data_IF_780344615720
#
_entry.id   IF_780344615720
#
_cell.length_a   1.000
_cell.length_b   1.000
_cell.length_c   1.000
_cell.angle_alpha   90.00
_cell.angle_beta   90.00
_cell.angle_gamma   90.00
#
_symmetry.space_group_name_H-M   'P 1'
#
loop_
_entity.id
_entity.type
_entity.pdbx_description
1 polymer ?
#
# COMPACT_ATOMS: atom_id res chain seq x y z
N UNK A 1 -11.57 -16.75 18.53
CA UNK A 1 -10.86 -18.11 17.69
C UNK A 1 -9.86 -17.77 16.74
N UNK A 2 -8.67 -18.87 16.52
CA UNK A 2 -7.88 -17.90 15.68
C UNK A 2 -8.20 -18.50 14.31
N UNK A 3 -7.83 -17.22 13.66
CA UNK A 3 -7.98 -17.55 11.99
C UNK A 3 -7.34 -18.27 11.79
N UNK A 4 -7.28 -19.50 11.05
CA UNK A 4 -6.37 -20.63 10.82
C UNK A 4 -5.92 -19.96 9.29
N UNK A 5 -4.24 -19.75 9.66
CA UNK A 5 -3.45 -18.89 8.76
C UNK A 5 -3.79 -19.85 6.97
N UNK A 6 -4.20 -19.65 6.15
CA UNK A 6 -3.90 -20.28 5.39
C UNK A 6 -2.55 -20.05 4.59
N UNK A 7 -2.24 -21.42 4.00
CA UNK A 7 -1.05 -21.55 3.22
C UNK A 7 -0.82 -21.75 2.17
N UNK A 8 -0.08 -21.12 1.01
CA UNK A 8 -0.66 -21.68 -0.50
C UNK A 8 1.09 -22.60 -0.83
N UNK A 9 0.93 -23.42 -1.47
CA UNK A 9 1.90 -24.55 -1.81
C UNK A 9 3.00 -23.82 -3.05
N UNK A 10 3.91 -23.51 -2.50
CA UNK A 10 5.03 -23.13 -3.27
C UNK A 10 4.82 -23.78 -4.71
N UNK A 11 5.32 -23.74 -5.82
CA UNK A 11 5.17 -23.89 -7.36
C UNK A 11 6.20 -25.06 -7.79
N UNK A 12 7.17 -25.29 -6.79
CA UNK A 12 7.83 -26.48 -6.76
C UNK A 12 8.34 -26.61 -5.44
N UNK A 13 8.79 -28.24 -5.23
CA UNK A 13 9.19 -28.76 -4.08
C UNK A 13 10.64 -27.52 -3.37
N UNK A 14 10.17 -27.57 -2.19
CA UNK A 14 11.20 -27.03 -1.24
C UNK A 14 11.65 -27.50 -0.07
N UNK A 15 12.69 -27.48 0.48
CA UNK A 15 13.80 -26.91 -0.44
C UNK A 15 14.43 -27.23 -1.15
N UNK A 16 15.10 -26.63 -1.75
CA UNK A 16 16.41 -26.61 -2.85
C UNK A 16 17.54 -27.14 -1.89
N UNK A 17 18.06 -28.14 -2.40
CA UNK A 17 19.65 -28.40 -2.16
C UNK A 17 20.57 -27.20 -2.27
N UNK A 18 21.40 -27.34 -1.64
CA UNK A 18 22.32 -25.78 -1.63
C UNK A 18 23.29 -26.18 -2.60
N UNK A 19 23.44 -26.86 -3.30
CA UNK A 19 24.40 -26.99 -4.35
C UNK A 19 23.46 -26.06 -5.59
N UNK A 20 22.65 -26.34 -5.54
CA UNK A 20 21.21 -25.93 -6.91
C UNK A 20 20.80 -24.38 -6.29
N UNK A 21 20.96 -24.37 -5.19
CA UNK A 21 20.23 -22.73 -4.66
C UNK A 21 21.27 -21.75 -4.89
N UNK A 22 22.67 -22.30 -4.64
CA UNK A 22 24.00 -21.55 -4.71
C UNK A 22 23.77 -20.85 -5.98
N UNK A 23 23.47 -22.16 -7.34
CA UNK A 23 24.21 -21.79 -8.94
C UNK A 23 22.62 -21.23 -9.15
N UNK A 24 21.47 -21.22 -8.83
CA UNK A 24 20.49 -20.35 -9.43
C UNK A 24 20.60 -18.95 -8.79
N UNK A 25 20.78 -19.07 -7.62
CA UNK A 25 21.14 -17.27 -6.97
C UNK A 25 22.22 -16.59 -7.49
N UNK A 26 23.21 -17.19 -8.33
CA UNK A 26 24.35 -16.50 -8.62
C UNK A 26 23.94 -16.17 -9.59
N UNK A 27 23.39 -17.18 -10.77
CA UNK A 27 22.86 -16.77 -12.22
C UNK A 27 21.99 -15.67 -12.07
N UNK A 28 20.70 -15.99 -11.31
CA UNK A 28 19.71 -14.93 -11.11
C UNK A 28 20.55 -13.44 -10.65
N UNK A 29 21.41 -12.93 -10.04
CA UNK A 29 22.09 -11.86 -9.49
C UNK A 29 22.40 -11.31 -10.84
N UNK A 30 23.26 -12.45 -11.45
CA UNK A 30 23.61 -11.79 -13.12
C UNK A 30 22.46 -11.20 -14.20
N UNK A 31 21.98 -12.53 -14.09
CA UNK A 31 20.51 -12.00 -15.22
C UNK A 31 19.83 -10.56 -14.47
N UNK A 32 19.83 -9.71 -13.34
CA UNK A 32 19.29 -9.02 -12.98
C UNK A 32 20.07 -7.93 -13.18
N UNK A 33 21.32 -7.52 -13.36
CA UNK A 33 22.00 -6.58 -13.28
C UNK A 33 22.07 -6.43 -14.74
N UNK A 34 22.46 -7.60 -15.67
CA UNK A 34 22.16 -7.65 -17.45
C UNK A 34 20.76 -6.58 -17.31
N UNK A 35 19.76 -6.96 -16.83
CA UNK A 35 18.28 -6.57 -17.22
C UNK A 35 17.86 -4.93 -16.69
N UNK A 36 19.14 -4.82 -15.68
CA UNK A 36 18.73 -3.06 -15.27
C UNK A 36 18.49 -3.36 -13.62
N UNK A 37 17.96 -4.12 -13.61
CA UNK A 37 17.02 -4.36 -12.02
C UNK A 37 18.04 -4.03 -10.97
N UNK A 38 17.99 -2.95 -11.00
CA UNK A 38 19.65 -2.56 -10.10
C UNK A 38 19.06 -1.05 -9.29
N UNK A 39 19.79 -0.74 -8.00
CA UNK A 39 19.60 0.33 -7.62
C UNK A 39 21.28 0.88 -6.88
N UNK A 40 21.24 1.80 -6.88
CA UNK A 40 22.51 2.69 -6.12
C UNK A 40 22.42 2.59 -4.51
N UNK A 41 23.36 2.16 -3.85
CA UNK A 41 23.70 1.67 -2.07
C UNK A 41 22.82 3.17 -1.40
N UNK A 42 22.65 3.62 -0.35
CA UNK A 42 22.01 4.91 0.16
C UNK A 42 23.41 4.55 1.64
N UNK A 43 23.77 3.69 1.97
CA UNK A 43 24.58 3.56 2.97
C UNK A 43 26.48 4.07 2.35
N UNK A 44 26.41 3.46 1.26
CA UNK A 44 28.01 3.19 0.61
C UNK A 44 27.45 4.06 -1.05
N UNK A 45 27.49 5.30 -1.02
CA UNK A 45 26.82 5.84 -2.22
C UNK A 45 28.17 5.79 -3.01
N UNK A 46 28.13 5.00 -4.23
CA UNK A 46 29.15 5.05 -5.30
C UNK A 46 28.79 5.30 -6.46
N UNK A 47 29.30 6.47 -7.44
CA UNK A 47 28.78 7.35 -8.59
C UNK A 47 29.06 6.09 -9.84
N UNK A 48 29.67 4.83 -9.68
CA UNK A 48 30.06 4.61 -11.00
C UNK A 48 29.62 2.96 -10.37
N UNK A 49 29.12 2.65 -9.01
CA UNK A 49 28.56 1.12 -8.54
C UNK A 49 27.00 1.31 -8.45
N UNK A 50 26.36 0.27 -8.89
CA UNK A 50 25.12 -0.64 -8.81
C UNK A 50 25.15 -1.59 -8.03
N UNK A 51 23.68 -1.89 -7.10
CA UNK A 51 23.93 -3.20 -6.90
C UNK A 51 22.35 -3.91 -7.12
N UNK A 52 22.25 -4.86 -7.75
CA UNK A 52 20.82 -5.25 -8.08
C UNK A 52 19.88 -5.34 -7.10
N UNK A 53 18.57 -4.73 -7.16
CA UNK A 53 17.57 -5.12 -6.05
C UNK A 53 16.62 -6.26 -5.76
N UNK A 54 16.81 -6.16 -4.04
CA UNK A 54 16.45 -7.40 -3.95
C UNK A 54 15.13 -7.95 -4.65
N UNK A 55 15.03 -9.44 -4.61
CA UNK A 55 14.20 -10.09 -4.74
C UNK A 55 14.09 -11.38 -4.40
N UNK A 56 12.64 -12.34 -4.92
CA UNK A 56 12.31 -13.06 -4.65
C UNK A 56 12.96 -14.12 -5.68
N UNK A 57 13.41 -15.64 -5.50
CA UNK A 57 14.05 -16.48 -6.18
C UNK A 57 13.22 -17.13 -6.86
N UNK A 58 12.05 -17.21 -6.56
CA UNK A 58 10.64 -18.12 -7.27
C UNK A 58 9.29 -17.63 -7.20
N UNK A 59 8.98 -17.36 -8.13
CA UNK A 59 7.53 -16.14 -8.07
C UNK A 59 6.45 -16.93 -7.01
N UNK A 60 6.20 -16.16 -6.54
CA UNK A 60 5.22 -16.47 -5.54
C UNK A 60 4.03 -16.86 -5.91
N UNK A 61 3.34 -17.59 -5.58
CA UNK A 61 1.77 -18.24 -6.18
C UNK A 61 0.64 -16.94 -5.51
N UNK A 62 -0.17 -16.81 -7.19
CA UNK A 62 -1.43 -15.85 -6.54
C UNK A 62 -2.41 -16.27 -7.22
N UNK A 63 -3.66 -16.54 -6.10
CA UNK A 63 -4.96 -16.79 -6.53
C UNK A 63 -5.59 -16.22 -8.48
N UNK A 64 -6.01 -16.50 -9.52
CA UNK A 64 -5.63 -15.97 -10.65
C UNK A 64 -7.16 -15.09 -10.44
N UNK A 65 -8.05 -15.85 -10.40
CA UNK A 65 -9.65 -15.19 -9.57
C UNK A 65 -9.16 -14.00 -8.90
N UNK A 66 -8.15 -13.19 -7.92
CA UNK A 66 -8.20 -12.32 -7.17
C UNK A 66 -7.08 -11.50 -7.85
N UNK A 67 -6.21 -11.92 -8.70
CA UNK A 67 -5.24 -11.04 -9.98
C UNK A 67 -6.11 -10.65 -11.07
N UNK A 68 -7.32 -11.40 -11.55
CA UNK A 68 -7.81 -10.47 -12.63
C UNK A 68 -8.80 -9.48 -12.21
N UNK A 69 -9.56 -9.88 -10.91
CA UNK A 69 -10.29 -9.14 -9.69
C UNK A 69 -9.91 -7.82 -9.87
N UNK A 70 -8.36 -7.81 -9.50
CA UNK A 70 -7.38 -6.69 -9.00
C UNK A 70 -7.14 -5.95 -10.29
N UNK A 71 -6.81 -6.30 -11.72
CA UNK A 71 -6.76 -5.60 -13.23
C UNK A 71 -7.88 -4.82 -13.13
N UNK A 72 -9.20 -6.06 -13.48
CA UNK A 72 -10.46 -5.26 -13.60
C UNK A 72 -10.99 -4.23 -12.51
N UNK A 73 -10.79 -4.02 -11.50
CA UNK A 73 -10.42 -2.66 -10.74
C UNK A 73 -10.01 -1.24 -11.04
N UNK A 74 -9.04 -1.69 -11.51
CA UNK A 74 -7.84 -0.35 -11.94
C UNK A 74 -8.66 0.40 -12.74
N UNK A 75 -9.72 0.62 -13.37
CA UNK A 75 -9.91 1.11 -14.25
C UNK A 75 -11.14 1.78 -13.19
N UNK A 76 -11.73 1.31 -12.76
CA UNK A 76 -12.94 1.91 -11.55
C UNK A 76 -12.15 2.73 -10.63
N UNK A 77 -11.46 2.40 -10.38
CA UNK A 77 -10.52 3.09 -9.42
C UNK A 77 -9.56 4.31 -10.16
N UNK A 78 -9.38 4.21 -11.26
CA UNK A 78 -8.74 5.61 -12.05
C UNK A 78 -9.71 6.49 -11.84
N UNK A 79 -11.38 6.33 -12.40
CA UNK A 79 -12.42 7.00 -12.61
C UNK A 79 -12.75 7.52 -10.92
N UNK A 80 -13.02 6.80 -10.00
CA UNK A 80 -12.92 7.45 -8.74
C UNK A 80 -12.17 8.25 -8.27
N UNK A 81 -10.68 8.00 -8.10
CA UNK A 81 -9.21 8.85 -8.19
C UNK A 81 -9.48 10.29 -8.93
N UNK A 82 -9.78 10.40 -9.79
CA UNK A 82 -9.88 10.89 -10.87
C UNK A 82 -10.99 12.08 -10.23
N UNK A 83 -11.94 11.55 -10.08
CA UNK A 83 -13.27 12.53 -9.43
C UNK A 83 -13.17 13.04 -8.26
N UNK A 84 -12.45 12.62 -7.48
CA UNK A 84 -12.13 12.82 -5.73
C UNK A 84 -11.17 13.33 -6.06
N UNK A 85 -10.18 13.66 -6.97
CA UNK A 85 -8.93 14.76 -7.13
C UNK A 85 -9.50 16.17 -7.25
N UNK A 86 -11.05 15.90 -8.37
CA UNK A 86 -11.65 17.16 -8.79
C UNK A 86 -12.68 17.81 -7.82
N UNK A 87 -12.77 17.26 -6.90
CA UNK A 87 -14.00 17.47 -5.93
C UNK A 87 -13.22 18.66 -4.87
N UNK A 88 -13.48 19.47 -4.69
CA UNK A 88 -12.94 20.28 -4.05
C UNK A 88 -13.73 20.80 -2.14
N UNK A 89 -15.02 20.53 -2.46
CA UNK A 89 -15.96 20.41 -1.01
C UNK A 89 -15.76 19.07 -0.21
N UNK A 90 -15.22 17.97 -1.16
CA UNK A 90 -14.88 16.95 -0.67
C UNK A 90 -13.26 17.13 0.48
N UNK A 91 -12.59 17.48 -0.24
CA UNK A 91 -11.18 17.34 -0.10
C UNK A 91 -11.23 18.44 1.22
N UNK A 92 -11.75 19.68 1.38
CA UNK A 92 -12.21 20.66 2.16
C UNK A 92 -13.22 19.86 3.31
N UNK A 93 -14.26 19.23 3.22
CA UNK A 93 -14.82 18.73 4.50
C UNK A 93 -14.13 17.58 5.22
N UNK A 94 -13.10 16.51 4.18
CA UNK A 94 -12.14 15.19 4.95
C UNK A 94 -11.03 15.88 5.57
N UNK A 95 -10.13 16.92 4.73
CA UNK A 95 -9.22 17.17 5.74
C UNK A 95 -9.15 18.17 6.78
N UNK A 96 -10.26 19.21 6.85
CA UNK A 96 -10.59 19.94 7.81
C UNK A 96 -10.00 20.24 8.93
N UNK A 97 -9.94 18.85 9.71
CA UNK A 97 -9.68 18.86 11.16
C UNK A 97 -8.04 17.98 11.21
N UNK A 98 -7.30 17.55 10.13
CA UNK A 98 -5.84 17.47 10.19
C UNK A 98 -5.15 18.40 9.37
N UNK A 99 -5.47 19.32 9.15
CA UNK A 99 -4.72 20.66 7.93
C UNK A 99 -4.57 20.99 9.72
N UNK A 100 -5.23 21.18 10.59
CA UNK A 100 -4.90 22.08 12.08
C UNK A 100 -3.48 21.05 12.77
N UNK A 101 -3.56 19.74 12.66
CA UNK A 101 -2.50 19.01 13.73
C UNK A 101 -1.66 18.52 13.14
N UNK A 102 -1.73 18.24 11.54
CA UNK A 102 -0.57 18.07 10.53
C UNK A 102 0.03 18.95 10.05
N UNK A 103 1.51 19.28 9.91
CA UNK A 103 1.60 20.41 9.44
C UNK A 103 2.14 20.18 8.03
N UNK A 104 2.70 19.05 7.90
CA UNK A 104 3.13 18.53 6.48
C UNK A 104 1.54 18.36 5.53
N UNK A 105 0.39 17.87 5.73
CA UNK A 105 -0.61 17.92 5.02
C UNK A 105 -1.56 19.52 5.06
N UNK A 106 -0.78 19.99 6.22
CA UNK A 106 -1.50 21.57 6.38
C UNK A 106 -0.65 21.87 5.05
N UNK A 107 0.55 21.77 4.98
CA UNK A 107 1.42 22.65 3.74
C UNK A 107 0.78 21.63 2.67
N UNK A 108 0.82 21.00 2.08
CA UNK A 108 0.13 20.29 0.91
C UNK A 108 -1.34 21.43 0.56
N UNK A 109 -1.86 21.17 1.60
CA UNK A 109 -3.67 21.76 1.20
C UNK A 109 -3.50 23.19 1.12
N UNK A 110 -2.14 24.33 1.86
CA UNK A 110 -2.17 25.03 1.58
C UNK A 110 -1.26 25.55 0.01
N UNK A 111 -0.66 24.63 -0.86
CA UNK A 111 -0.40 24.52 -2.10
C UNK A 111 -1.81 24.28 -2.93
N UNK A 112 -2.78 23.46 -2.53
CA UNK A 112 -3.88 22.78 -2.88
C UNK A 112 -4.88 24.51 -2.95
N UNK A 113 -5.31 25.29 -2.41
CA UNK A 113 -5.55 26.29 -2.37
C UNK A 113 -5.14 27.50 -3.31
N UNK A 114 -3.57 27.53 -3.21
CA UNK A 114 -2.87 28.25 -4.15
C UNK A 114 -3.65 27.56 -5.49
N UNK A 115 -3.32 26.62 -6.19
CA UNK A 115 -3.14 25.87 -7.15
C UNK A 115 -4.75 25.96 -7.69
N UNK A 116 -5.81 25.99 -7.18
CA UNK A 116 -7.05 26.70 -7.56
C UNK A 116 -7.75 27.45 -7.07
N UNK A 117 -6.70 28.37 -6.63
CA UNK A 117 -7.16 29.93 -6.87
C UNK A 117 -6.18 30.64 -7.99
N UNK A 118 -5.25 30.18 -8.29
CA UNK A 118 -4.40 30.42 -9.91
C UNK A 118 -4.42 29.74 -10.98
N UNK A 119 -4.43 28.68 -11.15
CA UNK A 119 -5.44 27.30 -11.81
C UNK A 119 -4.65 26.61 -12.51
N UNK A 120 -5.21 25.39 -12.52
CA UNK A 120 -4.72 24.28 -12.62
C UNK A 120 -3.39 23.98 -14.02
N UNK A 121 -2.18 24.01 -13.75
CA UNK A 121 -0.98 23.65 -14.57
C UNK A 121 -0.27 22.81 -14.39
N UNK A 122 -0.27 22.13 -13.20
CA UNK A 122 0.68 21.01 -13.17
C UNK A 122 -0.09 19.53 -13.44
N UNK A 123 1.48 18.54 -13.99
CA UNK A 123 0.82 16.92 -14.25
C UNK A 123 2.00 16.29 -13.21
N UNK A 124 2.01 15.32 -11.97
CA UNK A 124 0.62 15.10 -11.91
C UNK A 124 0.34 16.44 -10.87
N UNK A 125 -1.10 17.22 -10.73
CA UNK A 125 -1.41 17.98 -10.04
C UNK A 125 -1.64 17.63 -8.44
N UNK A 126 -1.01 18.80 -7.84
CA UNK A 126 -1.55 18.54 -5.89
C UNK A 126 -2.55 18.10 -5.52
N UNK A 127 -3.52 17.84 -6.16
CA UNK A 127 -5.01 16.94 -6.04
C UNK A 127 -4.82 15.81 -6.31
N UNK A 128 -4.27 15.27 -7.26
CA UNK A 128 -4.17 13.67 -6.82
C UNK A 128 -3.06 12.85 -6.07
N UNK A 129 -2.35 14.12 -5.28
CA UNK A 129 -1.48 13.97 -4.13
C UNK A 129 -2.49 13.64 -2.99
N UNK A 130 -3.12 14.56 -2.50
CA UNK A 130 -3.97 14.69 -1.93
C UNK A 130 -5.28 13.64 -1.61
N UNK A 131 -5.46 13.21 -2.87
CA UNK A 131 -6.33 12.35 -3.10
C UNK A 131 -6.03 10.52 -2.71
N UNK A 132 -5.03 10.73 -2.61
CA UNK A 132 -4.18 9.50 -1.94
C UNK A 132 -3.49 9.05 -0.91
N UNK A 133 -4.36 10.43 -0.06
CA UNK A 133 -3.92 10.21 1.59
C UNK A 133 -4.65 9.41 2.51
N UNK A 134 -4.70 8.63 3.25
CA UNK A 134 -5.27 7.60 4.28
C UNK A 134 -6.17 8.35 4.63
N UNK A 135 -6.60 9.68 4.76
CA UNK A 135 -7.88 9.91 5.38
C UNK A 135 -8.83 10.48 4.08
N UNK A 136 -8.41 10.32 3.07
CA UNK A 136 -9.04 9.97 2.22
C UNK A 136 -10.06 8.84 1.75
N UNK A 137 -8.94 7.49 1.50
CA UNK A 137 -9.08 6.44 1.82
C UNK A 137 -10.02 6.05 2.70
N UNK A 138 -9.98 6.81 4.05
CA UNK A 138 -10.94 6.06 5.02
C UNK A 138 -12.38 7.10 5.01
N UNK A 139 -12.25 7.84 4.02
CA UNK A 139 -13.59 9.04 4.01
C UNK A 139 -14.58 8.49 2.64
N UNK A 140 -13.78 7.29 2.01
CA UNK A 140 -14.65 7.02 0.53
C UNK A 140 -15.14 5.72 1.39
N UNK A 141 -14.42 4.98 2.31
CA UNK A 141 -15.22 4.10 3.17
C UNK A 141 -16.71 4.13 4.18
N UNK A 142 -16.71 5.49 3.70
CA UNK A 142 -17.81 5.93 4.88
C UNK A 142 -19.41 5.38 4.30
N UNK A 143 -20.37 5.24 4.65
CA UNK A 143 -22.02 5.05 3.65
C UNK A 143 -22.23 5.90 2.80
N UNK A 144 -22.51 6.10 1.54
CA UNK A 144 -22.94 7.17 0.51
C UNK A 144 -21.56 8.16 0.24
N UNK A 145 -20.34 7.67 0.63
CA UNK A 145 -19.07 8.32 0.03
C UNK A 145 -18.77 8.00 -1.47
N UNK A 146 -19.16 6.71 -1.57
CA UNK A 146 -18.46 6.57 -3.03
C UNK A 146 -19.70 6.97 -4.13
N UNK A 147 -20.96 6.65 -3.77
CA UNK A 147 -22.41 7.24 -5.08
C UNK A 147 -22.17 8.61 -4.91
N UNK A 148 -21.28 9.42 -4.27
CA UNK A 148 -21.37 10.79 -4.84
C UNK A 148 -20.48 10.68 -6.08
N UNK A 149 -19.31 10.03 -6.41
CA UNK A 149 -18.15 9.80 -7.74
C UNK A 149 -18.54 9.09 -8.45
N UNK A 150 -19.22 7.87 -8.25
CA UNK A 150 -19.57 6.33 -8.99
C UNK A 150 -21.29 6.48 -9.01
N UNK A 151 -21.59 6.65 -10.18
CA UNK A 151 -23.14 6.69 -10.84
C UNK A 151 -23.48 5.11 -10.87
N UNK A 152 -22.88 4.06 -11.45
CA UNK A 152 -23.26 2.90 -11.55
C UNK A 152 -23.33 1.62 -10.32
N UNK A 153 -24.09 1.06 -9.50
CA UNK A 153 -23.98 0.74 -8.35
C UNK A 153 -23.04 -0.82 -8.68
N UNK A 154 -22.87 -1.05 -9.78
CA UNK A 154 -22.10 -2.35 -10.06
C UNK A 154 -20.52 -1.44 -9.63
N UNK A 155 -20.54 -0.74 -9.76
CA UNK A 155 -19.20 -0.37 -9.98
C UNK A 155 -18.86 0.29 -8.07
N UNK A 156 -19.98 0.79 -7.63
CA UNK A 156 -19.86 0.71 -6.02
C UNK A 156 -19.75 -0.23 -5.44
N UNK A 157 -20.71 -1.24 -6.04
CA UNK A 157 -20.56 -2.68 -5.10
C UNK A 157 -19.25 -3.69 -5.28
N UNK A 158 -18.25 -3.29 -6.63
CA UNK A 158 -17.13 -3.71 -6.73
C UNK A 158 -15.98 -3.50 -5.63
N UNK A 159 -16.19 -1.77 -5.77
CA UNK A 159 -15.07 -0.98 -4.78
C UNK A 159 -15.18 -1.58 -3.43
N UNK A 160 -16.57 -1.74 -2.74
CA UNK A 160 -17.17 -1.56 -1.87
C UNK A 160 -16.48 -3.30 -1.16
N UNK A 161 -16.37 -4.12 -2.02
CA UNK A 161 -15.90 -5.37 -2.25
C UNK A 161 -14.11 -5.55 -1.31
N UNK A 162 -13.55 -4.78 -2.28
CA UNK A 162 -11.84 -5.19 -1.51
C UNK A 162 -11.37 -3.52 -0.66
N UNK A 163 -12.66 -2.66 0.13
CA UNK A 163 -12.44 -1.97 1.14
C UNK A 163 -12.05 -3.05 2.34
N UNK A 164 -11.38 -2.76 2.94
CA UNK A 164 -10.88 -3.43 4.43
C UNK A 164 -11.40 -2.62 5.49
N UNK A 165 -11.58 -2.89 6.51
CA UNK A 165 -11.86 -2.38 8.22
C UNK A 165 -11.28 -0.78 8.35
N UNK A 166 -11.83 0.48 8.05
CA UNK A 166 -11.33 1.79 7.91
C UNK A 166 -11.92 2.19 8.50
N UNK A 167 -11.23 2.98 9.65
CA UNK A 167 -12.27 3.56 10.53
C UNK A 167 -11.60 5.51 10.77
N UNK A 168 -12.15 6.07 11.43
CA UNK A 168 -11.85 7.57 11.61
C UNK A 168 -11.42 7.25 12.86
N UNK A 169 -10.19 8.44 13.45
CA UNK A 169 -10.38 8.58 14.73
C UNK A 169 -10.76 9.64 15.17
N UNK A 170 -11.63 10.67 14.53
CA UNK A 170 -12.57 12.10 14.57
C UNK A 170 -12.82 11.40 16.40
N UNK A 171 -13.30 12.95 16.96
CA UNK A 171 -13.87 13.35 17.99
C UNK A 171 -15.80 13.19 18.09
N UNK A 172 -15.66 11.99 17.68
CA UNK A 172 -17.28 11.91 16.93
C UNK A 172 -17.49 10.24 17.70
N UNK A 173 -18.73 9.98 17.53
CA UNK A 173 -19.04 8.51 17.92
C UNK A 173 -18.19 7.54 17.65
N UNK A 174 -18.18 7.44 16.01
CA UNK A 174 -17.43 6.33 15.58
C UNK A 174 -16.17 6.35 15.81
N UNK A 175 -15.24 7.25 16.17
CA UNK A 175 -13.72 8.12 16.37
C UNK A 175 -13.90 7.26 17.82
N UNK A 176 -14.92 7.38 19.20
CA UNK A 176 -14.48 6.69 20.10
C UNK A 176 -14.77 5.29 19.82
N UNK A 177 -15.51 5.03 19.12
CA UNK A 177 -15.71 3.29 19.05
C UNK A 177 -14.51 2.80 18.49
N UNK A 178 -13.94 3.12 17.37
CA UNK A 178 -12.36 3.22 17.28
C UNK A 178 -11.16 2.57 17.82
N UNK A 179 -11.45 3.91 18.75
CA UNK A 179 -10.20 4.13 19.99
C UNK A 179 -10.65 2.80 20.53
N UNK A 180 -11.86 2.82 21.13
CA UNK A 180 -12.17 1.74 22.22
C UNK A 180 -11.83 0.02 21.40
N UNK A 181 -12.03 -0.40 20.47
CA UNK A 181 -11.93 -1.30 18.80
C UNK A 181 -9.78 -1.46 19.11
N UNK A 182 -9.31 -0.68 19.02
CA UNK A 182 -7.86 -0.56 18.83
C UNK A 182 -7.08 -0.69 20.00
N UNK A 183 -7.80 -0.14 21.36
CA UNK A 183 -7.41 -0.57 22.52
C UNK A 183 -7.57 -2.38 23.24
N UNK A 184 -8.79 -2.33 23.01
CA UNK A 184 -9.14 -4.02 22.93
C UNK A 184 -8.21 -5.07 22.19
N UNK A 185 -8.19 -4.97 20.90
CA UNK A 185 -7.65 -5.83 20.40
C UNK A 185 -6.68 -5.38 19.41
N UNK A 186 -5.26 -4.74 19.85
CA UNK A 186 -4.51 -3.68 19.45
C UNK A 186 -4.02 -4.33 18.19
N UNK A 187 -3.46 -5.82 18.06
CA UNK A 187 -3.26 -6.51 17.09
C UNK A 187 -4.13 -7.06 15.76
N UNK A 188 -5.23 -6.68 15.64
CA UNK A 188 -6.24 -6.37 15.09
C UNK A 188 -5.86 -5.31 13.87
N UNK A 189 -5.58 -4.42 14.22
CA UNK A 189 -5.30 -3.10 13.79
C UNK A 189 -4.12 -2.67 13.05
N UNK A 190 -4.08 -1.68 12.31
CA UNK A 190 -2.11 -1.17 12.11
C UNK A 190 -2.90 0.15 12.09
N UNK A 191 -2.22 1.22 12.59
CA UNK A 191 -2.28 2.80 12.77
C UNK A 191 -1.54 3.22 11.86
N UNK A 192 -2.38 4.35 10.90
CA UNK A 192 -1.57 5.27 10.06
C UNK A 192 -1.78 6.42 9.71
N UNK A 193 -0.69 7.17 10.12
CA UNK A 193 -0.15 8.81 9.51
C UNK A 193 -0.49 9.21 8.30
N UNK A 194 -0.58 10.49 8.37
CA UNK A 194 -0.99 10.88 6.83
C UNK A 194 0.68 10.80 5.98
N UNK A 195 1.51 9.61 6.00
CA UNK A 195 2.99 9.77 5.43
C UNK A 195 2.66 8.24 3.92
N UNK A 196 3.97 8.67 3.05
CA UNK A 196 3.61 7.91 2.14
C UNK A 196 5.17 7.26 1.98
N UNK A 197 5.73 6.33 1.83
CA UNK A 197 7.16 5.86 1.39
C UNK A 197 7.70 4.38 2.41
N UNK A 198 6.40 3.98 3.12
CA UNK A 198 6.67 2.97 4.43
C UNK A 198 7.36 3.78 5.63
N UNK A 199 7.42 2.70 6.53
CA UNK A 199 7.81 2.86 8.06
C UNK A 199 7.04 4.11 8.80
N UNK A 200 6.10 4.15 8.49
CA UNK A 200 5.39 5.14 9.34
C UNK A 200 4.09 4.78 9.93
N UNK A 201 3.57 3.60 9.96
CA UNK A 201 2.86 2.74 10.73
C UNK A 201 3.17 2.25 12.24
N UNK A 202 2.00 2.23 12.27
CA UNK A 202 2.26 1.44 14.35
C UNK A 202 1.50 0.26 13.79
N UNK A 203 1.92 -0.80 14.91
CA UNK A 203 1.72 -2.18 14.12
C UNK A 203 1.63 -2.95 16.26
N UNK A 204 0.50 -4.05 16.34
CA UNK A 204 0.79 -4.80 17.52
C UNK A 204 0.31 -3.99 18.63
N UNK A 205 1.25 -4.47 19.69
CA UNK A 205 0.65 -3.71 20.85
C UNK A 205 0.51 -2.40 21.17
N UNK A 206 1.98 -1.55 20.08
CA UNK A 206 2.15 -0.39 20.15
C UNK A 206 1.19 0.38 19.58
N UNK A 207 -0.08 0.34 19.02
CA UNK A 207 -0.92 1.02 18.29
C UNK A 207 -1.91 1.06 19.73
N UNK A 208 -2.00 0.28 20.82
CA UNK A 208 -2.71 0.52 21.87
C UNK A 208 -2.29 1.56 22.67
N UNK A 209 -1.11 1.45 22.91
CA UNK A 209 -0.01 2.69 23.86
C UNK A 209 -0.34 3.67 22.58
N UNK A 210 -0.45 4.43 21.70
CA UNK A 210 -0.49 4.92 20.46
C UNK A 210 -1.88 6.01 20.80
N UNK A 211 -2.86 5.31 20.94
CA UNK A 211 -4.24 5.63 20.64
C UNK A 211 -4.45 5.75 22.11
N UNK A 212 -4.02 5.39 23.31
CA UNK A 212 -4.41 5.78 24.64
C UNK A 212 -3.65 7.65 24.72
N UNK A 213 -2.18 7.35 24.05
CA UNK A 213 -1.65 8.40 24.88
C UNK A 213 -2.47 10.09 23.89
N UNK A 214 -2.74 9.30 22.43
CA UNK A 214 -4.02 10.50 21.69
C UNK A 214 -5.32 10.59 21.82
N UNK A 215 -5.76 9.42 22.98
CA UNK A 215 -7.13 9.71 23.02
C UNK A 215 -7.87 10.54 23.43
N UNK A 216 -7.43 11.91 24.06
CA UNK A 216 -8.16 12.80 24.14
C UNK A 216 -7.13 14.13 24.12
N UNK A 217 -6.75 14.10 22.66
CA UNK A 217 -5.93 15.29 22.05
C UNK A 217 -6.18 14.86 20.73
N UNK A 218 -6.40 16.52 20.12
CA UNK A 218 -6.95 16.68 18.81
C UNK A 218 -6.17 15.60 17.38
N UNK A 219 -4.52 15.57 17.91
CA UNK A 219 -3.40 14.96 17.42
C UNK A 219 -4.26 13.57 16.41
N UNK A 220 -5.30 12.79 17.39
CA UNK A 220 -6.03 11.34 16.70
C UNK A 220 -6.44 11.48 15.26
N UNK A 221 -7.04 12.89 14.92
CA UNK A 221 -6.98 13.04 13.70
C UNK A 221 -6.47 13.11 12.40
N UNK A 222 -4.98 13.02 12.67
CA UNK A 222 -3.93 12.62 11.90
C UNK A 222 -3.81 11.48 11.70
N UNK A 223 -4.66 10.78 12.26
CA UNK A 223 -4.12 8.85 11.96
C UNK A 223 -5.94 8.69 11.88
N UNK A 224 -5.88 7.32 10.75
CA UNK A 224 -6.67 6.44 10.44
C UNK A 224 -6.39 5.29 11.03
N UNK A 225 -7.50 4.11 11.67
CA UNK A 225 -7.28 2.99 12.29
C UNK A 225 -7.31 2.27 10.79
N UNK A 226 -6.82 0.73 10.82
CA UNK A 226 -7.18 -0.01 9.69
C UNK A 226 -7.32 -1.11 10.10
N UNK A 227 -7.70 -2.11 9.85
CA UNK A 227 -8.18 -3.63 10.13
C UNK A 227 -6.85 -4.36 9.51
N UNK A 228 -5.93 -5.27 10.00
CA UNK A 228 -4.76 -5.69 9.83
C UNK A 228 -4.98 -7.01 8.95
N UNK A 229 -4.95 -6.71 7.56
CA UNK A 229 -5.03 -8.19 6.49
C UNK A 229 -4.23 -9.07 7.18
N UNK A 230 -4.73 -10.57 7.26
CA UNK A 230 -3.74 -11.86 7.01
C UNK A 230 -3.92 -12.06 5.91
N UNK A 231 -2.85 -12.03 5.31
CA UNK A 231 -2.61 -12.51 3.76
C UNK A 231 -2.81 -14.30 4.01
N UNK A 232 -2.28 -15.34 2.82
CA UNK A 232 -2.42 -16.73 3.05
C UNK A 232 -0.14 -16.50 3.00
N UNK A 233 0.01 -17.89 3.77
CA UNK A 233 1.38 -17.96 4.05
C UNK A 233 1.62 -18.52 2.76
N UNK A 234 3.02 -18.26 1.59
CA UNK A 234 3.93 -18.93 1.12
C UNK A 234 5.64 -19.53 1.71
N UNK A 235 6.65 -20.05 1.36
CA UNK A 235 7.70 -19.97 1.62
C UNK A 235 8.45 -19.60 0.36
N UNK A 236 9.43 -19.04 0.64
CA UNK A 236 10.17 -18.83 -0.67
C UNK A 236 11.83 -18.07 -0.36
N UNK A 237 12.58 -17.86 -1.04
CA UNK A 237 14.26 -17.45 -1.19
C UNK A 237 14.22 -16.41 -1.32
N UNK A 238 14.33 -15.46 -0.20
CA UNK A 238 14.51 -13.80 -0.67
C UNK A 238 16.49 -13.20 -0.70
N UNK A 239 16.74 -12.90 -1.59
CA UNK A 239 17.82 -12.95 -2.42
C UNK A 239 17.99 -11.21 -2.18
N UNK A 240 18.86 -10.96 -1.37
CA UNK A 240 19.63 -9.45 -1.04
C UNK A 240 21.06 -9.28 -0.88
N UNK A 241 21.75 -7.83 -1.88
CA UNK A 241 22.80 -7.45 -1.37
C UNK A 241 23.46 -7.02 -0.27
N UNK A 242 24.88 -8.15 -0.19
CA UNK A 242 25.33 -8.40 1.35
C UNK A 242 24.22 -9.33 1.93
N UNK A 243 23.63 -9.97 1.55
CA UNK A 243 23.02 -11.32 2.09
C UNK A 243 24.13 -12.39 2.46
N UNK A 244 23.32 -13.41 3.10
CA UNK A 244 24.14 -14.46 3.04
C UNK A 244 24.54 -15.46 2.42
N UNK A 245 25.55 -16.15 1.89
CA UNK A 245 25.85 -16.45 0.90
C UNK A 245 24.60 -17.61 0.69
N UNK A 246 24.29 -18.03 1.38
CA UNK A 246 23.10 -19.21 1.28
C UNK A 246 21.93 -18.31 1.70
N UNK A 247 21.00 -17.79 0.39
CA UNK A 247 19.48 -17.65 0.79
C UNK A 247 19.05 -18.52 1.75
N UNK A 248 18.38 -18.31 3.34
CA UNK A 248 17.20 -18.86 4.14
C UNK A 248 15.75 -19.30 3.36
N UNK A 249 15.50 -20.07 3.13
CA UNK A 249 14.25 -20.75 2.98
C UNK A 249 13.01 -19.74 4.37
N UNK A 250 12.02 -18.66 3.86
CA UNK A 250 11.22 -18.44 5.10
C UNK A 250 10.22 -18.13 4.89
N UNK A 251 8.99 -18.05 5.71
CA UNK A 251 7.88 -17.97 5.57
C UNK A 251 7.38 -16.28 4.63
N UNK A 252 6.99 -15.92 3.64
CA UNK A 252 6.59 -14.78 3.47
C UNK A 252 5.02 -14.64 2.73
N UNK A 253 5.26 -13.31 2.84
CA UNK A 253 3.80 -12.45 2.37
C UNK A 253 3.66 -11.65 1.29
N UNK A 254 2.77 -12.00 -0.12
CA UNK A 254 3.13 -10.93 -1.08
C UNK A 254 1.89 -10.04 -1.27
N UNK A 255 2.24 -8.46 -2.05
CA UNK A 255 1.28 -7.47 -1.57
C UNK A 255 1.19 -7.31 -3.44
N UNK A 256 0.11 -7.69 -3.66
CA UNK A 256 0.05 -7.10 -5.16
C UNK A 256 -0.07 -5.63 -5.61
N UNK A 257 0.36 -4.89 -6.54
CA UNK A 257 0.19 -3.63 -6.87
C UNK A 257 -0.26 -3.41 -7.90
N UNK A 258 -1.12 -3.04 -8.67
CA UNK A 258 -2.13 -3.03 -10.25
C UNK A 258 -1.73 -1.37 -10.53
N UNK A 259 -0.81 -0.85 -11.50
CA UNK A 259 -0.76 0.02 -12.03
C UNK A 259 -1.69 0.43 -13.24
N UNK A 260 -2.68 1.78 -12.68
CA UNK A 260 -3.40 2.66 -13.48
C UNK A 260 -2.66 3.78 -14.15
N UNK A 261 -3.08 4.60 -15.34
CA UNK A 261 -3.24 5.79 -16.00
C UNK A 261 -4.51 6.09 -16.46
N UNK A 262 -4.54 7.27 -15.97
CA UNK A 262 -5.48 8.37 -15.93
C UNK A 262 -4.95 9.57 -16.76
N UNK A 263 -5.72 10.07 -18.10
CA UNK A 263 -5.43 11.13 -18.24
C UNK A 263 -6.70 11.86 -18.52
N UNK A 264 -6.82 13.28 -18.38
CA UNK A 264 -8.54 13.92 -18.64
C UNK A 264 -8.15 15.57 -17.79
N UNK A 265 -9.08 16.24 -18.19
CA UNK A 265 -9.21 17.15 -17.69
C UNK A 265 -10.26 17.35 -16.27
N UNK A 266 -10.77 18.27 -16.07
CA UNK A 266 -11.40 17.75 -14.62
C UNK A 266 -12.75 17.54 -14.90
N UNK A 267 -13.17 17.63 -16.23
CA UNK A 267 -14.79 17.01 -16.54
C UNK A 267 -14.97 15.70 -17.22
N UNK A 268 -13.60 15.39 -17.64
CA UNK A 268 -13.85 14.68 -18.87
C UNK A 268 -12.28 13.52 -18.66
N UNK A 269 -12.24 12.46 -18.19
CA UNK A 269 -11.50 11.39 -18.83
C UNK A 269 -11.13 11.06 -20.74
N UNK A 270 -10.14 11.75 -20.54
CA UNK A 270 -9.98 10.69 -22.09
C UNK A 270 -9.48 9.75 -22.88
N UNK A 271 -7.98 9.24 -21.48
CA UNK A 271 -7.83 7.79 -20.83
C UNK A 271 -8.11 7.51 -19.62
N UNK A 272 -8.34 5.93 -19.35
CA UNK A 272 -8.15 5.49 -17.89
C UNK A 272 -8.04 3.86 -18.81
N UNK A 273 -7.04 3.44 -18.24
CA UNK A 273 -6.39 2.11 -18.35
C UNK A 273 -5.45 1.54 -17.24
N UNK A 274 -5.92 -0.07 -17.08
CA UNK A 274 -4.50 -0.71 -16.17
C UNK A 274 -3.62 -0.99 -17.12
N UNK A 275 -2.36 -0.74 -16.58
CA UNK A 275 -1.03 -0.67 -17.40
C UNK A 275 0.06 -1.79 -17.20
N UNK A 276 -0.06 -2.41 -15.96
CA UNK A 276 0.77 -3.55 -15.46
C UNK A 276 0.56 -3.83 -13.86
N UNK A 277 1.73 -4.10 -13.44
CA UNK A 277 1.29 -4.91 -11.95
C UNK A 277 2.83 -4.87 -11.38
N UNK A 278 3.05 -5.08 -9.58
CA UNK A 278 3.86 -5.48 -9.32
C UNK A 278 3.72 -6.35 -8.37
N UNK A 279 4.77 -7.39 -7.87
CA UNK A 279 4.05 -8.12 -6.67
C UNK A 279 5.70 -7.58 -5.86
N UNK A 280 4.90 -7.42 -4.69
CA UNK A 280 6.03 -7.31 -3.98
C UNK A 280 5.88 -8.32 -2.16
N UNK A 281 7.23 -8.69 -2.12
CA UNK A 281 7.26 -9.57 -1.19
C UNK A 281 8.12 -9.28 -0.17
N UNK A 282 7.62 -10.01 1.20
CA UNK A 282 8.02 -9.23 2.39
C UNK A 282 8.36 -11.02 3.45
N UNK A 283 9.61 -10.68 4.44
CA UNK A 283 8.75 -12.06 5.09
C UNK A 283 7.78 -11.39 6.16
N UNK A 284 6.99 -13.01 6.47
CA UNK A 284 5.67 -12.57 7.64
C UNK A 284 6.06 -12.02 8.76
N UNK A 285 7.05 -12.23 9.20
CA UNK A 285 7.50 -11.35 10.66
C UNK A 285 7.95 -9.58 10.45
N UNK A 286 7.70 -9.34 9.00
CA UNK A 286 7.99 -8.09 8.60
C UNK A 286 6.86 -7.15 9.04
N UNK A 287 6.86 -6.21 9.26
CA UNK A 287 5.50 -5.27 9.19
C UNK A 287 5.58 -4.46 8.45
N UNK A 288 7.00 -3.89 8.02
CA UNK A 288 6.85 -3.09 6.98
C UNK A 288 7.70 -3.73 5.69
N UNK A 289 7.09 -3.15 4.18
CA UNK A 289 7.47 -3.65 2.75
C UNK A 289 8.01 -2.85 1.93
N UNK A 290 9.25 -2.05 2.03
CA UNK A 290 9.73 -1.57 1.55
C UNK A 290 11.36 -2.11 0.59
N UNK A 291 11.17 -2.16 -0.31
CA UNK A 291 11.82 -3.30 -1.18
C UNK A 291 13.38 -2.06 -1.40
N UNK A 292 13.80 -1.07 -1.19
CA UNK A 292 14.98 -0.34 -1.78
C UNK A 292 15.70 -0.05 0.37
N UNK A 293 14.94 -0.37 0.74
CA UNK A 293 15.55 0.09 2.51
C UNK A 293 14.69 -0.67 3.41
N UNK A 294 13.81 -1.31 3.25
CA UNK A 294 13.02 -2.65 3.66
C UNK A 294 13.22 -3.68 3.90
N UNK A 295 12.39 -4.61 4.52
CA UNK A 295 12.68 -6.26 3.96
C UNK A 295 12.01 -6.54 3.16
N UNK A 296 11.36 -6.08 2.22
CA UNK A 296 10.72 -5.92 0.85
C UNK A 296 11.46 -6.44 0.00
N UNK A 297 11.30 -7.07 -1.05
CA UNK A 297 12.20 -7.89 -2.55
C UNK A 297 10.95 -8.01 -3.43
N UNK A 298 11.24 -7.84 -4.58
CA UNK A 298 10.66 -7.46 -5.84
C UNK A 298 10.24 -9.08 -6.43
N UNK A 299 8.86 -9.28 -6.76
CA UNK A 299 8.55 -10.64 -6.87
C UNK A 299 7.35 -10.45 -8.45
N UNK A 300 7.46 -11.87 -8.67
CA UNK A 300 6.22 -12.07 -9.87
C UNK A 300 5.23 -12.72 -9.50
N UNK A 301 3.91 -12.38 -9.66
CA UNK A 301 2.48 -13.53 -9.26
C UNK A 301 2.68 -14.66 -10.02
N UNK A 302 2.85 -16.20 -9.88
CA UNK A 302 2.78 -17.38 -10.18
C UNK A 302 0.92 -17.45 -9.85
N UNK A 303 0.64 -17.71 -11.60
CA UNK A 303 -1.24 -17.53 -11.37
C UNK A 303 -1.77 -19.51 -11.46
N UNK A 304 -2.48 -19.52 -10.31
CA UNK A 304 -2.75 -20.39 -9.64
C UNK A 304 -4.70 -20.68 -9.63
N UNK A 305 -5.36 -21.57 -10.06
CA UNK A 305 -6.99 -21.74 -10.54
C UNK A 305 -7.20 -22.07 -9.18
#
# INVERSE_FOLDING_TARGET
>A
MSQKTSHLLPIIPLPLSEAQLKEIVEKSKDWVLMHGISMRPKTQFDEDGLRFLPFVLIPSVFPRKEFEKACEMQSILNELMHKVAHDRCFFTESLKDIVKVDEFTRNLFRIYETVVAEGLTQAPSIHYHLAGTKKVQQTLAKPGALEQFLSDPLKVAKVKQIFGGLYSLDSDELGEQAVQMAIDDPEKFVLKPQREGGGNNVYGLEVRDAVKKMKDSEERTAWILMERIRPPLTMGYMVRPGGNKVSQLVEVVSELGIYGVVIGDAENITYSKQVGHILRTKPATANEGSTSSGPGALDSPHLID
#
